data_IF_533615466913
#
_entry.id   IF_533615466913
#
_cell.length_a   1.000
_cell.length_b   1.000
_cell.length_c   1.000
_cell.angle_alpha   90.00
_cell.angle_beta   90.00
_cell.angle_gamma   90.00
#
_symmetry.space_group_name_H-M   'P 1'
#
loop_
_entity.id
_entity.type
_entity.pdbx_description
1 polymer ?
#
# COMPACT_ATOMS: atom_id res chain seq x y z
N UNK A 1 -7.68 9.73 12.45
CA UNK A 1 -6.71 8.16 12.06
C UNK A 1 -6.30 8.11 13.07
N UNK A 2 -6.29 6.83 13.00
CA UNK A 2 -5.43 5.52 14.08
C UNK A 2 -4.40 5.23 13.67
N UNK A 3 -3.20 5.77 14.31
CA UNK A 3 -1.94 5.18 14.05
C UNK A 3 -1.79 3.91 15.15
N UNK A 4 -1.05 2.87 14.60
CA UNK A 4 -0.50 1.90 15.07
C UNK A 4 0.82 0.85 14.64
N UNK A 5 1.57 0.31 15.20
CA UNK A 5 2.67 -0.12 15.08
C UNK A 5 2.85 -1.04 14.24
N UNK A 6 3.12 -1.71 13.13
CA UNK A 6 3.23 -3.03 12.66
C UNK A 6 4.38 -3.67 12.22
N UNK A 7 4.63 -4.61 13.06
CA UNK A 7 5.71 -5.39 13.01
C UNK A 7 6.11 -6.13 11.58
N UNK A 8 6.74 -5.65 11.20
CA UNK A 8 7.49 -5.98 9.36
C UNK A 8 8.12 -7.61 9.49
N UNK A 9 6.91 -8.78 9.29
CA UNK A 9 7.67 -9.92 9.63
C UNK A 9 8.98 -10.54 9.11
N UNK A 10 9.29 -9.93 7.88
CA UNK A 10 10.57 -10.43 7.92
C UNK A 10 12.46 -9.87 7.76
N UNK A 11 11.60 -8.60 8.38
CA UNK A 11 13.11 -7.68 8.77
C UNK A 11 12.21 -7.40 10.29
N UNK A 12 11.82 -7.49 11.07
CA UNK A 12 11.68 -7.62 12.46
C UNK A 12 11.34 -6.21 12.77
N UNK A 13 11.54 -5.01 11.69
CA UNK A 13 11.26 -3.35 12.01
C UNK A 13 9.88 -3.27 12.30
N UNK A 14 9.50 -2.03 12.92
CA UNK A 14 8.13 -1.56 13.41
C UNK A 14 8.32 -0.44 12.55
N UNK A 15 7.16 0.03 11.55
CA UNK A 15 6.65 1.04 11.34
C UNK A 15 5.47 1.63 11.91
N UNK A 16 4.89 2.87 11.80
CA UNK A 16 4.10 3.42 12.13
C UNK A 16 2.85 3.29 10.84
N UNK A 17 1.47 2.65 10.59
CA UNK A 17 1.17 2.22 9.23
C UNK A 17 -0.78 3.34 10.39
N UNK A 18 -1.45 4.01 9.13
CA UNK A 18 -2.79 3.55 9.84
C UNK A 18 -3.50 2.65 9.78
N UNK A 19 -4.34 2.24 10.74
CA UNK A 19 -5.03 0.97 11.16
C UNK A 19 -5.94 0.47 10.10
N UNK A 20 -6.54 1.50 9.19
CA UNK A 20 -7.21 0.96 7.71
C UNK A 20 -6.25 0.28 6.99
N UNK A 21 -4.94 0.55 6.54
CA UNK A 21 -3.93 0.24 5.95
C UNK A 21 -3.35 -1.42 6.37
N UNK A 22 -3.51 -1.58 7.87
CA UNK A 22 -2.89 -2.61 8.11
C UNK A 22 -2.66 -4.16 7.09
N UNK A 23 -4.37 -4.37 7.15
CA UNK A 23 -3.95 -5.53 6.15
C UNK A 23 -3.67 -5.38 4.48
N UNK A 24 -3.34 -4.38 3.90
CA UNK A 24 -2.95 -3.94 2.66
C UNK A 24 -1.56 -4.48 2.92
N UNK A 25 -0.66 -4.18 4.37
CA UNK A 25 0.65 -3.63 4.06
C UNK A 25 1.15 -5.48 4.91
N UNK A 26 0.22 -6.19 5.35
CA UNK A 26 0.57 -7.63 5.95
C UNK A 26 0.18 -8.22 4.78
N UNK A 27 -0.69 -8.05 3.79
CA UNK A 27 -0.83 -9.27 2.84
C UNK A 27 0.19 -8.91 1.58
N UNK A 28 1.24 -6.89 1.61
CA UNK A 28 2.26 -7.66 1.11
C UNK A 28 3.46 -8.10 1.64
N UNK A 29 3.54 -8.28 2.68
CA UNK A 29 4.81 -9.03 3.56
C UNK A 29 4.00 -10.27 3.09
N UNK A 30 3.03 -10.80 3.33
CA UNK A 30 2.93 -12.24 3.31
C UNK A 30 3.33 -13.14 1.98
N UNK A 31 3.65 -12.08 0.87
CA UNK A 31 4.30 -12.11 -0.53
C UNK A 31 5.73 -11.76 -0.77
N UNK A 32 6.07 -11.38 0.18
CA UNK A 32 7.83 -10.46 0.21
C UNK A 32 7.66 -9.35 -0.17
N UNK A 33 6.61 -8.91 -0.27
CA UNK A 33 6.45 -7.19 -0.59
C UNK A 33 7.03 -6.70 0.36
N UNK A 34 8.29 -6.58 0.10
CA UNK A 34 9.09 -5.21 1.12
C UNK A 34 8.33 -4.12 1.19
N UNK A 35 7.28 -3.07 2.10
CA UNK A 35 6.90 -1.57 2.65
C UNK A 35 8.17 -1.25 3.36
N UNK A 36 8.72 0.06 3.21
CA UNK A 36 9.19 1.16 3.87
C UNK A 36 8.52 2.18 4.51
N UNK A 37 7.48 2.61 3.62
CA UNK A 37 6.50 3.27 4.62
C UNK A 37 4.91 3.10 4.38
N UNK A 38 3.99 3.50 5.19
CA UNK A 38 2.67 3.97 4.48
C UNK A 38 1.88 4.90 5.05
N UNK A 39 1.26 5.75 4.51
CA UNK A 39 0.48 7.04 5.23
C UNK A 39 -0.83 6.81 4.39
N UNK A 40 -1.75 7.44 5.03
CA UNK A 40 -3.01 8.55 4.41
C UNK A 40 -2.86 9.66 5.26
N UNK A 41 -3.03 10.52 3.95
CA UNK A 41 -2.87 12.28 4.65
C UNK A 41 -3.27 13.04 3.41
N UNK A 42 -3.34 13.92 3.66
CA UNK A 42 -3.63 15.32 2.73
C UNK A 42 -1.91 15.20 1.93
N UNK A 43 -1.51 15.73 1.08
CA UNK A 43 -0.54 16.08 0.39
C UNK A 43 0.13 16.79 1.46
N UNK A 44 1.54 14.94 2.00
CA UNK A 44 2.51 15.65 2.45
C UNK A 44 3.26 16.88 2.31
N UNK A 45 3.35 17.76 1.35
CA UNK A 45 3.89 18.81 1.06
C UNK A 45 3.28 20.35 0.54
N UNK A 46 2.27 20.66 1.29
CA UNK A 46 1.71 21.61 2.05
C UNK A 46 0.60 22.45 0.92
N UNK A 47 -0.51 22.36 0.11
CA UNK A 47 -1.22 22.64 -0.80
C UNK A 47 -2.70 21.82 -0.92
N UNK A 48 -3.68 22.36 -0.69
CA UNK A 48 -4.58 21.84 -0.66
C UNK A 48 -5.00 20.72 -2.08
N UNK A 49 -5.46 19.52 -1.44
CA UNK A 49 -5.84 18.21 -2.48
C UNK A 49 -6.40 17.40 -1.91
N UNK A 50 -6.72 16.35 -2.58
CA UNK A 50 -7.79 14.69 -2.16
C UNK A 50 -6.37 14.40 -1.29
N UNK A 51 -7.29 13.62 0.21
CA UNK A 51 -6.23 13.01 1.01
C UNK A 51 -6.41 11.69 0.53
N UNK A 52 -4.88 11.22 -0.08
CA UNK A 52 -4.68 10.17 -0.33
C UNK A 52 -4.00 8.89 0.65
N UNK A 53 -4.40 7.97 0.08
CA UNK A 53 -3.53 6.60 0.48
C UNK A 53 -2.44 6.71 -0.16
N UNK A 54 -0.71 6.36 0.55
CA UNK A 54 0.21 6.40 0.11
C UNK A 54 0.93 4.69 0.64
N UNK A 55 2.02 4.21 -0.37
CA UNK A 55 2.52 3.08 -0.11
C UNK A 55 3.87 2.69 -0.46
N UNK A 56 5.06 3.25 0.04
CA UNK A 56 6.31 3.32 -0.22
C UNK A 56 6.88 1.50 -0.13
N UNK A 57 6.93 1.37 -1.66
CA UNK A 57 7.81 0.06 -1.68
C UNK A 57 9.54 0.11 -1.65
N UNK A 58 10.13 -0.96 -1.32
CA UNK A 58 11.38 -1.05 -1.03
C UNK A 58 11.93 -0.85 -2.35
N UNK A 59 11.71 -1.50 -3.31
CA UNK A 59 11.60 -1.60 -4.61
C UNK A 59 10.82 -1.37 -5.81
N UNK A 60 11.30 -1.33 -7.01
CA UNK A 60 10.48 -1.37 -8.04
C UNK A 60 9.46 -2.18 -8.20
N UNK A 61 9.97 -3.75 -8.23
CA UNK A 61 9.59 -4.59 -8.69
C UNK A 61 8.70 -5.20 -7.66
N UNK A 62 8.96 -5.10 -6.25
CA UNK A 62 7.35 -5.01 -5.28
C UNK A 62 6.58 -4.00 -5.61
N UNK A 63 6.76 -2.91 -6.07
CA UNK A 63 5.82 -2.28 -6.64
C UNK A 63 4.64 -2.76 -7.81
N UNK A 64 5.67 -2.58 -8.72
CA UNK A 64 4.55 -3.44 -10.26
C UNK A 64 4.19 -4.42 -10.03
N UNK A 65 4.40 -5.52 -8.85
CA UNK A 65 3.96 -6.54 -8.33
C UNK A 65 2.74 -6.80 -7.74
N UNK A 66 2.41 -5.36 -6.76
CA UNK A 66 1.40 -4.92 -6.48
C UNK A 66 0.72 -4.41 -7.26
N UNK A 67 0.91 -3.63 -7.82
CA UNK A 67 0.02 -2.91 -9.04
C UNK A 67 -0.50 -3.58 -10.02
N UNK A 68 0.47 -4.62 -11.04
CA UNK A 68 -0.22 -5.96 -11.49
C UNK A 68 -1.45 -7.38 -10.64
N UNK A 69 -1.14 -7.19 -9.72
CA UNK A 69 -2.05 -8.01 -8.66
C UNK A 69 -3.47 -6.99 -8.47
N UNK A 70 -3.15 -5.95 -8.10
CA UNK A 70 -4.71 -4.79 -7.76
C UNK A 70 -5.66 -4.16 -9.41
N UNK A 71 -4.59 -4.82 -10.39
CA UNK A 71 -5.12 -4.17 -11.72
C UNK A 71 -6.39 -5.10 -12.54
N UNK A 72 -5.53 -6.45 -11.96
CA UNK A 72 -6.40 -7.71 -12.58
C UNK A 72 -7.87 -7.57 -11.94
N UNK A 73 -8.23 -6.72 -11.02
CA UNK A 73 -9.73 -7.02 -10.10
C UNK A 73 -9.94 -5.55 -10.16
N UNK A 74 -9.10 -4.46 -10.23
CA UNK A 74 -9.62 -3.36 -10.06
C UNK A 74 -9.22 -2.64 -11.63
N UNK A 75 -9.69 -1.36 -11.94
CA UNK A 75 -9.26 -0.84 -12.75
C UNK A 75 -7.62 -0.09 -12.79
N UNK A 76 -6.92 0.00 -13.76
CA UNK A 76 -5.55 0.71 -13.48
C UNK A 76 -5.56 1.97 -12.98
N UNK A 77 -6.61 2.55 -13.41
CA UNK A 77 -6.73 4.30 -12.84
C UNK A 77 -7.13 3.83 -11.25
N UNK A 78 -7.20 2.94 -10.64
CA UNK A 78 -7.49 3.02 -9.45
C UNK A 78 -5.83 2.96 -8.70
N UNK A 79 -4.52 2.77 -9.19
CA UNK A 79 -3.29 2.96 -8.63
C UNK A 79 -2.39 4.34 -9.75
N UNK A 80 -2.26 5.17 -8.76
CA UNK A 80 -1.63 5.98 -9.55
C UNK A 80 0.12 5.79 -9.10
N UNK A 81 1.37 6.06 -9.94
CA UNK A 81 2.49 5.63 -9.62
C UNK A 81 2.85 7.63 -8.93
N UNK A 82 3.86 7.44 -7.88
CA UNK A 82 4.20 8.46 -8.06
C UNK A 82 5.84 8.93 -8.46
N UNK A 83 5.45 9.80 -9.75
CA UNK A 83 6.78 9.33 -10.37
C UNK A 83 8.15 10.17 -9.83
N UNK A 84 7.63 11.11 -8.82
CA UNK A 84 8.82 11.69 -7.85
C UNK A 84 9.82 10.91 -6.77
N UNK A 85 8.81 9.74 -6.95
CA UNK A 85 9.80 8.61 -6.01
C UNK A 85 9.47 7.24 -6.72
N UNK A 86 10.87 6.50 -6.47
CA UNK A 86 11.16 5.56 -7.30
C UNK A 86 10.10 4.05 -7.43
N UNK A 87 9.51 4.70 -5.85
CA UNK A 87 8.88 3.17 -5.62
C UNK A 87 7.25 3.51 -4.87
N UNK A 88 6.89 4.52 -5.59
CA UNK A 88 5.41 5.04 -4.30
C UNK A 88 4.17 4.77 -5.22
N UNK A 89 3.19 3.86 -4.30
CA UNK A 89 1.85 4.21 -5.21
C UNK A 89 1.03 4.52 -4.00
N UNK A 90 0.36 5.49 -5.15
CA UNK A 90 -0.87 6.47 -4.41
C UNK A 90 -1.91 6.40 -4.76
N UNK A 91 -3.07 6.17 -4.21
CA UNK A 91 -4.62 5.88 -4.34
C UNK A 91 -5.70 6.42 -3.63
N UNK A 92 -6.74 6.42 -4.19
CA UNK A 92 -8.15 7.03 -3.05
C UNK A 92 -8.46 5.86 -1.70
N UNK A 93 -8.26 6.20 -0.56
CA UNK A 93 -8.60 5.91 0.45
C UNK A 93 -9.71 5.12 0.72
N UNK A 94 -11.04 5.07 -0.13
CA UNK A 94 -11.82 4.64 -0.17
C UNK A 94 -11.63 3.35 -0.83
N UNK A 95 -10.84 3.11 -1.53
CA UNK A 95 -10.49 2.10 -2.27
C UNK A 95 -9.44 0.67 -1.48
N UNK A 96 -9.29 1.60 0.02
CA UNK A 96 -8.71 0.47 0.86
C UNK A 96 -9.32 -1.14 1.24
N UNK A 97 -10.58 -1.18 1.36
CA UNK A 97 -11.48 -2.47 1.69
C UNK A 97 -11.44 -3.19 0.30
N UNK A 98 -11.27 -2.69 -1.10
CA UNK A 98 -11.37 -3.58 -1.97
C UNK A 98 -10.05 -3.92 -2.92
N UNK A 99 -8.77 -2.89 -2.25
CA UNK A 99 -7.36 -3.30 -2.74
C UNK A 99 -6.86 -4.46 -1.60
N UNK A 100 -7.74 -4.20 -0.23
CA UNK A 100 -7.09 -5.67 0.55
C UNK A 100 -7.62 -7.28 0.44
N UNK A 101 -8.91 -6.65 -0.02
CA UNK A 101 -10.29 -8.04 -0.40
C UNK A 101 -9.15 -8.78 -1.66
N UNK A 102 -8.73 -8.13 -2.53
CA UNK A 102 -8.12 -8.41 -4.12
C UNK A 102 -6.74 -9.15 -3.45
N UNK A 103 -5.96 -8.46 -2.83
CA UNK A 103 -4.46 -9.15 -1.74
C UNK A 103 -5.40 -10.50 -0.99
N UNK A 104 -5.99 -10.13 -0.04
CA UNK A 104 -6.32 -11.74 0.68
C UNK A 104 -6.80 -12.84 -0.04
N UNK A 105 -7.95 -12.73 -1.39
CA UNK A 105 -8.16 -13.61 -2.32
C UNK A 105 -7.09 -14.60 -2.84
N UNK A 106 -5.86 -13.55 -3.17
CA UNK A 106 -4.73 -15.00 -4.18
C UNK A 106 -3.76 -15.32 -2.73
N UNK A 107 -4.05 -14.83 -1.57
CA UNK A 107 -3.40 -15.71 -0.88
C UNK A 107 -3.89 -16.87 -0.23
N UNK A 108 -5.37 -17.28 0.22
CA UNK A 108 -5.64 -18.66 0.02
C UNK A 108 -6.17 -19.86 -0.89
N UNK A 109 -4.89 -19.70 -1.80
CA UNK A 109 -4.87 -20.33 -2.91
C UNK A 109 -3.63 -21.11 -3.21
N UNK A 110 -2.44 -20.71 -2.15
CA UNK A 110 -1.27 -21.22 -1.64
C UNK A 110 -1.67 -22.90 -1.53
#
# INVERSE_FOLDING_TARGET
MTKVWHRQVDTGREFMVDAEMSGIIEACWARGWVTRYCCQGGPMWGRGGPRLAYIMFADRTAMMRFIGTVAQDLSENALVVDEACEAVVRFDPVQIPEIERVLLAKISRA
#
